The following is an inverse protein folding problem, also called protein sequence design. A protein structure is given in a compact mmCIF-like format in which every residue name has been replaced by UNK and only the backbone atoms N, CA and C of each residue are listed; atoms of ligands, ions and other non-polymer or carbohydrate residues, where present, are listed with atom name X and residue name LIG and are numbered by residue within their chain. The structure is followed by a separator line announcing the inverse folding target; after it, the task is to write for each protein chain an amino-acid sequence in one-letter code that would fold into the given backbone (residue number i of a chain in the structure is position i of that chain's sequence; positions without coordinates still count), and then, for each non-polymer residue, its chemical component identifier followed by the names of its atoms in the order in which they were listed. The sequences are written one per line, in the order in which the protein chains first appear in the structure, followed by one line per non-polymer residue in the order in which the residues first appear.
data_IF_545001619087
#
_entry.id   IF_545001619087
#
_cell.length_a   1.000
_cell.length_b   1.000
_cell.length_c   1.000
_cell.angle_alpha   90.00
_cell.angle_beta   90.00
_cell.angle_gamma   90.00
#
_symmetry.space_group_name_H-M   'P 1'
#
loop_
_entity.id
_entity.type
_entity.pdbx_description
1 polymer ?
#
# COMPACT_ATOMS: atom_id res chain seq x y z
N UNK A 1 -8.93 -13.82 7.73
CA UNK A 1 -8.46 -13.59 7.32
C UNK A 1 -7.60 -12.59 7.54
N UNK A 2 -6.67 -12.46 7.14
CA UNK A 2 -6.01 -11.01 7.75
C UNK A 2 -5.77 -9.80 6.08
N UNK A 3 -5.73 -10.56 4.62
CA UNK A 3 -5.53 -10.35 4.19
C UNK A 3 -7.05 -10.63 2.70
N UNK A 4 -7.28 -9.69 1.93
CA UNK A 4 -8.21 -10.19 0.44
C UNK A 4 -7.53 -11.30 -0.47
N UNK A 5 -6.25 -10.53 -0.74
CA UNK A 5 -5.01 -10.90 -1.54
C UNK A 5 -4.15 -11.04 -0.90
N UNK A 6 -3.26 -12.43 -1.22
CA UNK A 6 -1.60 -11.96 -0.84
C UNK A 6 -1.13 -12.70 -1.79
N UNK A 7 -0.07 -11.94 -2.63
CA UNK A 7 1.34 -13.04 -3.18
C UNK A 7 2.42 -13.39 -2.41
N UNK A 8 2.31 -14.81 -2.38
CA UNK A 8 3.20 -15.35 -1.87
C UNK A 8 4.36 -16.17 -2.13
N UNK A 9 5.61 -15.71 -1.78
CA UNK A 9 6.75 -16.91 -2.61
C UNK A 9 6.25 -17.03 -4.09
N UNK A 10 5.95 -15.94 -4.79
CA UNK A 10 5.33 -16.09 -6.18
C UNK A 10 6.28 -14.67 -6.95
N UNK A 11 6.18 -14.74 -8.18
CA UNK A 11 7.02 -14.21 -9.13
C UNK A 11 6.27 -13.80 -10.40
N UNK A 12 6.16 -12.78 -10.48
CA UNK A 12 5.37 -11.74 -11.86
C UNK A 12 4.37 -11.67 -12.20
N UNK A 13 3.54 -11.90 -10.77
CA UNK A 13 2.18 -11.77 -10.73
C UNK A 13 1.32 -10.36 -10.40
N UNK A 14 0.09 -10.35 -11.45
CA UNK A 14 -0.58 -9.08 -11.80
C UNK A 14 -2.22 -9.39 -10.67
N UNK A 15 -2.47 -8.54 -10.57
CA UNK A 15 -3.14 -8.27 -9.56
C UNK A 15 -4.49 -6.92 -9.79
N UNK A 16 -5.68 -7.22 -10.39
CA UNK A 16 -5.94 -6.06 -10.97
C UNK A 16 -7.27 -6.18 -10.85
N UNK A 17 -7.76 -4.80 -10.58
CA UNK A 17 -9.29 -4.44 -10.50
C UNK A 17 -10.25 -5.28 -10.02
N UNK A 18 -9.32 -5.71 -8.61
CA UNK A 18 -10.49 -6.00 -7.46
C UNK A 18 -11.16 -4.65 -6.38
N UNK A 19 -11.78 -5.14 -6.03
CA UNK A 19 -13.04 -4.79 -5.17
C UNK A 19 -13.45 -5.26 -4.06
N UNK A 20 -12.66 -4.72 -3.04
CA UNK A 20 -12.98 -5.09 -1.56
C UNK A 20 -13.85 -4.10 -0.63
N UNK A 21 -15.02 -4.99 -0.28
CA UNK A 21 -16.02 -3.75 -0.15
C UNK A 21 -16.93 -4.55 1.17
N UNK A 22 -16.94 -3.93 2.39
CA UNK A 22 -17.42 -4.74 3.25
C UNK A 22 -18.51 -3.26 4.27
N UNK A 23 -18.86 -3.89 4.86
CA UNK A 23 -19.58 -3.07 6.30
C UNK A 23 -19.16 -3.90 7.49
N UNK A 24 -18.88 -3.68 8.40
CA UNK A 24 -18.78 -4.23 9.50
C UNK A 24 -18.31 -3.41 10.34
N UNK A 25 -17.44 -4.21 11.36
CA UNK A 25 -16.54 -3.62 12.76
C UNK A 25 -15.21 -3.53 12.27
N UNK A 26 -14.54 -2.30 12.56
CA UNK A 26 -13.45 -2.48 12.34
C UNK A 26 -12.73 -2.11 14.18
N UNK A 27 -11.50 -2.90 14.28
CA UNK A 27 -10.64 -2.44 15.79
C UNK A 27 -9.79 -1.17 15.36
N UNK A 28 -9.98 -0.37 16.69
CA UNK A 28 -9.11 1.02 16.92
C UNK A 28 -8.78 0.86 18.42
N UNK A 29 -7.47 1.29 17.99
CA UNK A 29 -7.27 1.38 19.49
C UNK A 29 -7.90 2.79 20.24
N UNK A 30 -8.42 2.63 21.28
CA UNK A 30 -8.78 4.18 22.31
C UNK A 30 -8.03 4.50 22.87
N UNK A 31 -8.26 5.72 23.47
CA UNK A 31 -7.59 6.08 24.51
C UNK A 31 -7.34 5.09 26.18
N UNK A 32 -5.94 5.24 26.59
CA UNK A 32 -5.72 3.92 27.39
C UNK A 32 -5.13 2.67 26.62
N UNK A 33 -4.52 2.61 25.34
CA UNK A 33 -4.54 1.36 25.03
C UNK A 33 -5.97 -0.06 24.94
N UNK A 34 -6.93 0.90 24.87
CA UNK A 34 -8.11 0.00 25.01
C UNK A 34 -8.63 -0.35 23.54
N UNK A 35 -8.92 -1.69 23.50
CA UNK A 35 -9.23 -2.04 21.50
C UNK A 35 -11.37 -1.54 22.05
N UNK A 36 -11.26 -0.72 20.88
CA UNK A 36 -12.36 -0.56 20.97
C UNK A 36 -13.73 -1.09 19.12
N UNK A 37 -14.42 -1.15 19.39
CA UNK A 37 -15.12 -2.30 18.36
C UNK A 37 -15.89 -0.72 17.60
N UNK A 38 -15.89 -0.67 16.45
CA UNK A 38 -16.83 0.61 16.05
C UNK A 38 -17.10 -0.17 14.37
N UNK A 39 -19.09 0.10 14.57
CA UNK A 39 -19.63 -0.49 13.15
C UNK A 39 -18.88 0.92 11.90
N UNK A 40 -19.07 0.29 11.00
CA UNK A 40 -18.42 1.40 9.92
C UNK A 40 -19.14 1.12 8.64
N UNK A 41 -19.28 2.18 7.76
CA UNK A 41 -19.44 1.65 6.14
C UNK A 41 -18.11 1.86 5.54
N UNK A 42 -17.95 0.74 4.39
CA UNK A 42 -16.08 0.50 3.42
C UNK A 42 -15.52 0.11 4.19
N UNK A 43 -15.57 -0.33 5.44
CA UNK A 43 -14.40 -1.33 6.38
C UNK A 43 -13.44 -2.53 5.34
N UNK A 44 -12.77 -2.10 5.18
CA UNK A 44 -11.66 -3.26 4.15
C UNK A 44 -11.21 -4.22 5.23
N UNK A 45 -10.81 -5.36 5.30
CA UNK A 45 -9.93 -6.65 5.10
C UNK A 45 -8.56 -5.90 6.05
N UNK A 46 -8.39 -6.20 7.50
CA UNK A 46 -7.31 -5.84 8.41
C UNK A 46 -5.65 -4.98 7.18
N UNK A 47 -5.75 -6.34 6.13
CA UNK A 47 -4.71 -5.74 5.47
C UNK A 47 -5.08 -6.20 3.87
N UNK A 48 -5.49 -4.87 3.33
CA UNK A 48 -6.58 -5.26 2.03
C UNK A 48 -5.73 -6.25 0.92
N UNK A 49 -4.95 -5.73 0.08
CA UNK A 49 -4.14 -6.65 -0.43
C UNK A 49 -2.80 -6.77 -0.15
N UNK A 50 -1.48 -7.68 -0.66
CA UNK A 50 -0.39 -7.56 -0.22
C UNK A 50 0.98 -8.66 -0.77
N UNK A 51 1.98 -8.79 -0.06
CA UNK A 51 2.86 -9.37 -0.82
C UNK A 51 3.74 -9.84 0.37
N UNK A 52 4.19 -11.06 0.00
CA UNK A 52 5.06 -11.97 1.28
C UNK A 52 6.06 -12.88 0.52
N UNK A 53 6.93 -13.00 1.54
CA UNK A 53 8.17 -14.58 1.57
C UNK A 53 8.37 -14.51 0.52
N UNK A 54 9.24 -13.21 -0.02
CA UNK A 54 10.24 -13.12 -1.31
C UNK A 54 9.48 -12.95 -2.33
N UNK A 55 7.97 -12.76 -2.22
CA UNK A 55 7.49 -12.31 -3.87
C UNK A 55 8.21 -11.48 -4.72
N UNK A 56 8.71 -11.41 -6.01
CA UNK A 56 8.99 -9.96 -6.91
C UNK A 56 8.47 -10.05 -7.81
N UNK A 57 8.42 -8.69 -8.24
CA UNK A 57 7.54 -8.57 -9.70
C UNK A 57 6.17 -8.61 -9.34
N UNK A 58 5.34 -8.32 -8.33
CA UNK A 58 4.18 -8.17 -8.38
C UNK A 58 3.65 -6.73 -8.85
N UNK A 59 2.44 -6.75 -9.44
CA UNK A 59 1.79 -5.52 -9.86
C UNK A 59 0.25 -5.56 -9.23
N UNK A 60 -0.09 -4.61 -8.74
CA UNK A 60 -1.54 -4.59 -7.94
C UNK A 60 -2.03 -3.37 -8.72
N UNK A 61 -2.99 -3.68 -9.66
CA UNK A 61 -3.26 -2.34 -10.62
C UNK A 61 -4.45 -2.27 -10.52
N UNK A 62 -5.31 -0.97 -10.07
CA UNK A 62 -6.58 -0.67 -10.42
C UNK A 62 -7.01 -1.58 -8.73
N UNK A 63 -6.55 -2.03 -7.99
CA UNK A 63 -7.37 -1.95 -6.90
C UNK A 63 -7.93 -1.20 -5.88
N UNK A 64 -9.34 -1.32 -5.37
CA UNK A 64 -9.64 -0.54 -4.19
C UNK A 64 -10.03 -1.48 -2.87
N UNK A 65 -9.74 -1.08 -1.74
CA UNK A 65 -10.19 -1.30 -0.67
C UNK A 65 -10.72 -0.25 0.46
N UNK A 66 -11.26 -0.99 1.19
CA UNK A 66 -12.22 0.00 2.30
C UNK A 66 -11.02 0.67 3.34
N UNK A 67 -11.47 1.87 3.94
CA UNK A 67 -11.35 2.92 3.91
C UNK A 67 -10.41 2.78 5.59
N UNK A 68 -10.48 1.96 6.42
CA UNK A 68 -9.14 1.39 7.73
C UNK A 68 -8.63 0.52 6.96
N UNK A 69 -8.54 -0.37 6.27
CA UNK A 69 -7.11 -1.10 5.27
C UNK A 69 -6.17 0.00 4.59
N UNK A 70 -4.94 -0.98 4.23
CA UNK A 70 -3.81 -1.07 3.65
C UNK A 70 -3.42 -2.25 3.35
N UNK A 71 -2.61 -1.81 1.65
CA UNK A 71 -1.49 -2.36 1.51
C UNK A 71 -0.48 -2.73 2.46
N UNK A 72 -0.28 -4.52 2.72
CA UNK A 72 0.62 -5.07 2.90
C UNK A 72 1.92 -6.02 2.41
N UNK A 73 3.26 -5.41 3.12
CA UNK A 73 4.10 -6.15 2.97
C UNK A 73 4.45 -7.05 4.05
N UNK A 74 3.96 -8.25 4.17
CA UNK A 74 4.15 -9.22 5.33
C UNK A 74 5.70 -9.73 5.12
N UNK A 75 6.84 -9.42 5.96
CA UNK A 75 7.63 -10.37 6.17
C UNK A 75 8.63 -10.80 4.64
N UNK A 76 9.63 -11.50 5.40
CA UNK A 76 10.89 -12.16 4.51
C UNK A 76 11.01 -11.89 2.97
N UNK A 77 11.30 -10.12 2.88
CA UNK A 77 11.65 -9.51 2.06
C UNK A 77 11.28 -9.52 0.72
N UNK A 78 9.74 -9.17 0.20
CA UNK A 78 9.33 -9.19 -0.92
C UNK A 78 10.10 -7.69 -1.94
N UNK A 79 9.98 -7.81 -2.99
CA UNK A 79 11.02 -6.54 -3.66
C UNK A 79 10.39 -6.28 -5.34
N UNK A 80 10.24 -5.29 -5.51
CA UNK A 80 10.02 -5.04 -7.06
C UNK A 80 8.23 -5.23 -7.12
N UNK A 81 7.84 -4.57 -6.36
CA UNK A 81 5.93 -4.76 -6.16
C UNK A 81 5.43 -3.21 -6.73
N UNK A 82 4.58 -3.11 -7.38
CA UNK A 82 4.44 -2.06 -8.09
C UNK A 82 2.51 -1.80 -7.18
N UNK A 83 2.06 -0.79 -6.84
CA UNK A 83 1.03 -0.45 -6.75
C UNK A 83 1.00 1.07 -7.24
N UNK A 84 -0.31 0.87 -8.31
CA UNK A 84 -0.79 1.18 -9.58
C UNK A 84 -2.07 1.86 -9.96
N UNK A 85 -2.10 2.82 -9.53
CA UNK A 85 -3.60 3.38 -9.54
C UNK A 85 -4.38 2.90 -8.54
N UNK A 86 -4.60 2.71 -7.38
CA UNK A 86 -5.61 1.94 -6.41
C UNK A 86 -5.62 2.76 -5.55
N UNK A 87 -6.97 2.70 -4.87
CA UNK A 87 -7.47 3.51 -3.40
C UNK A 87 -8.22 2.66 -2.46
N UNK A 88 -8.11 3.42 -1.60
CA UNK A 88 -8.30 2.95 -0.19
C UNK A 88 -7.80 3.93 0.64
N UNK A 89 -7.69 3.25 2.22
CA UNK A 89 -6.95 3.29 3.22
C UNK A 89 -5.83 3.55 3.13
N UNK A 90 -4.84 3.90 3.98
CA UNK A 90 -2.97 3.99 4.16
C UNK A 90 -2.82 4.81 5.36
N UNK A 91 -2.67 3.23 5.93
CA UNK A 91 -2.43 3.32 6.97
C UNK A 91 -1.58 2.60 7.60
N UNK A 92 -0.32 3.37 8.28
CA UNK A 92 0.77 2.97 8.89
C UNK A 92 1.19 1.28 9.74
N UNK A 93 0.27 1.38 10.14
CA UNK A 93 0.05 0.28 11.53
C UNK A 93 -0.30 -0.96 10.96
N UNK A 94 -0.89 -0.92 9.49
CA UNK A 94 -1.33 -2.10 8.83
C UNK A 94 -0.63 -2.24 7.48
N UNK A 95 0.88 -1.86 7.49
CA UNK A 95 1.87 -2.09 6.52
C UNK A 95 2.42 -3.24 6.40
N UNK A 96 3.15 -3.26 7.35
CA UNK A 96 4.16 -3.96 8.00
C UNK A 96 3.81 -5.52 8.13
N UNK A 97 4.44 -6.34 8.97
CA UNK A 97 4.64 -7.81 8.80
C UNK A 97 5.43 -7.98 10.59
N UNK A 98 6.31 -9.21 10.17
CA UNK A 98 7.10 -9.66 11.44
C UNK A 98 8.29 -9.00 11.46
N UNK A 99 8.67 -8.75 12.78
CA UNK A 99 9.78 -8.11 13.03
C UNK A 99 11.06 -9.03 13.29
N UNK A 100 10.81 -10.14 13.38
CA UNK A 100 11.74 -11.39 12.78
C UNK A 100 11.91 -11.33 11.97
N UNK A 101 11.76 -11.25 10.46
CA UNK A 101 11.32 -11.22 9.20
C UNK A 101 11.92 -10.13 8.31
N UNK A 102 12.56 -8.68 8.82
CA UNK A 102 12.79 -7.81 8.36
C UNK A 102 14.06 -7.79 7.21
N UNK A 103 13.91 -6.64 6.20
CA UNK A 103 12.78 -6.10 6.15
C UNK A 103 11.67 -7.04 5.56
N UNK A 104 10.60 -6.07 5.94
CA UNK A 104 9.44 -6.41 5.28
C UNK A 104 8.85 -6.02 3.77
N UNK A 105 10.03 -5.31 3.49
CA UNK A 105 9.78 -4.97 1.62
C UNK A 105 11.16 -4.80 1.30
N UNK A 106 11.86 -5.66 0.40
CA UNK A 106 13.42 -5.11 0.08
C UNK A 106 13.08 -3.89 -1.02
N UNK A 107 13.97 -3.51 -2.04
CA UNK A 107 14.03 -2.55 -2.85
C UNK A 107 13.11 -2.60 -3.92
N UNK A 108 12.91 -1.19 -4.57
CA UNK A 108 12.08 -0.92 -5.64
C UNK A 108 9.83 -1.51 -5.29
N UNK A 109 9.58 -1.13 -4.26
CA UNK A 109 8.23 -0.88 -3.69
C UNK A 109 8.10 0.74 -4.12
N UNK A 110 7.31 0.68 -5.29
CA UNK A 110 6.33 1.67 -5.85
C UNK A 110 5.21 2.12 -5.67
N UNK A 111 4.80 2.76 -5.36
CA UNK A 111 3.64 3.20 -5.34
C UNK A 111 3.17 4.23 -6.21
N UNK A 112 2.23 4.73 -7.36
CA UNK A 112 1.55 5.22 -8.26
C UNK A 112 0.25 5.77 -8.43
N UNK A 113 0.23 6.87 -8.30
CA UNK A 113 -1.07 7.62 -8.44
C UNK A 113 -2.02 6.62 -7.48
N UNK A 114 -1.60 6.79 -6.22
CA UNK A 114 -2.75 5.98 -4.90
C UNK A 114 -3.67 7.07 -4.78
N UNK A 115 -4.69 6.68 -4.74
CA UNK A 115 -5.68 7.76 -4.29
C UNK A 115 -5.99 7.33 -2.98
N UNK A 116 -5.23 7.94 -1.82
CA UNK A 116 -5.78 7.86 -0.36
C UNK A 116 -7.35 8.70 -0.27
N UNK A 117 -7.97 7.27 0.52
CA UNK A 117 -9.89 7.65 0.97
C UNK A 117 -9.68 7.97 2.56
N UNK A 118 -8.46 7.58 3.05
CA UNK A 118 -7.87 7.98 4.53
C UNK A 118 -6.69 7.42 4.66
N UNK A 119 -5.96 8.74 5.30
CA UNK A 119 -4.67 8.28 5.74
C UNK A 119 -4.98 9.06 7.13
N UNK A 120 -4.92 7.67 8.22
CA UNK A 120 -4.92 8.24 9.37
C UNK A 120 -3.17 8.78 9.86
N UNK A 121 -3.60 9.81 11.00
CA UNK A 121 -2.52 10.98 11.07
C UNK A 121 -2.10 10.50 12.75
N UNK A 122 -3.02 10.04 13.60
CA UNK A 122 -3.27 10.18 14.93
C UNK A 122 -2.07 8.83 15.44
N UNK A 123 -1.77 7.94 15.08
CA UNK A 123 -0.99 7.20 15.47
C UNK A 123 0.51 6.38 15.17
N UNK A 124 0.27 7.07 14.18
CA UNK A 124 1.35 6.20 13.34
C UNK A 124 2.51 7.50 12.96
N UNK A 125 2.79 8.53 13.64
CA UNK A 125 3.44 10.04 12.86
C UNK A 125 4.29 9.82 13.66
N UNK A 126 5.87 10.52 13.50
CA UNK A 126 7.04 10.90 14.21
C UNK A 126 6.41 11.58 15.05
N UNK A 127 7.52 12.49 15.80
CA UNK A 127 7.21 14.00 16.72
C UNK A 127 6.87 15.16 15.49
N UNK A 128 7.50 14.50 14.82
CA UNK A 128 7.10 15.81 13.82
C UNK A 128 5.49 15.58 12.53
N UNK A 129 5.05 14.81 13.15
CA UNK A 129 3.61 14.26 12.09
C UNK A 129 3.76 13.87 10.66
N UNK A 130 4.89 13.78 10.51
CA UNK A 130 5.16 12.38 9.48
C UNK A 130 5.03 11.10 9.28
N UNK A 131 4.44 10.73 8.20
CA UNK A 131 4.34 9.21 8.49
C UNK A 131 5.67 8.56 7.97
N UNK A 132 6.16 7.65 8.51
CA UNK A 132 7.31 7.12 8.25
C UNK A 132 7.87 5.13 8.02
N UNK A 133 8.37 4.79 7.86
CA UNK A 133 8.33 3.70 6.53
C UNK A 133 9.02 2.33 7.52
N UNK A 134 9.71 2.89 8.76
CA UNK A 134 10.32 2.47 10.10
C UNK A 134 10.45 3.35 11.14
N UNK A 135 9.79 3.32 12.26
CA UNK A 135 10.22 3.84 13.28
C UNK A 135 11.72 3.66 13.79
N UNK A 136 11.97 4.82 14.69
CA UNK A 136 13.73 4.77 15.01
C UNK A 136 14.14 3.52 16.20
N UNK A 137 12.86 3.18 16.61
CA UNK A 137 12.61 2.36 17.98
C UNK A 137 12.45 0.58 17.26
N UNK A 138 11.91 0.68 15.69
CA UNK A 138 12.60 -0.55 14.72
C UNK A 138 11.57 -1.80 14.78
N UNK A 139 10.81 -2.06 15.79
CA UNK A 139 10.46 -3.25 16.20
C UNK A 139 9.24 -4.00 15.31
N UNK A 140 8.37 -2.86 14.66
CA UNK A 140 7.33 -3.46 14.02
C UNK A 140 7.28 -4.02 12.35
N UNK A 141 8.00 -2.90 11.64
CA UNK A 141 8.12 -2.97 10.52
C UNK A 141 9.54 -2.28 9.72
N UNK A 142 9.76 -2.57 8.61
CA UNK A 142 11.08 -2.22 8.28
C UNK A 142 11.01 -2.03 6.37
N UNK A 143 10.64 -1.07 5.99
CA UNK A 143 10.79 -0.79 4.42
C UNK A 143 12.18 -0.37 3.88
N UNK A 144 12.67 -0.67 2.69
CA UNK A 144 13.82 -0.18 2.49
C UNK A 144 12.91 1.40 1.30
N UNK A 145 13.37 2.10 1.51
CA UNK A 145 12.90 3.62 1.07
C UNK A 145 12.20 3.55 -0.26
N UNK A 146 11.14 3.49 -0.34
CA UNK A 146 9.89 3.35 -1.13
C UNK A 146 10.36 4.24 -2.22
N UNK A 147 9.84 3.94 -3.71
CA UNK A 147 9.39 5.45 -4.36
C UNK A 147 7.87 5.67 -4.34
N UNK A 148 7.04 7.26 -4.42
CA UNK A 148 5.99 7.49 -4.63
C UNK A 148 5.72 8.58 -5.58
N UNK A 149 5.07 8.78 -6.67
CA UNK A 149 4.80 9.50 -7.26
C UNK A 149 2.99 9.44 -7.34
N UNK A 150 2.52 10.79 -7.33
CA UNK A 150 0.95 11.16 -7.36
C UNK A 150 0.36 10.43 -6.38
N UNK A 151 1.21 10.49 -5.15
CA UNK A 151 0.08 10.13 -4.10
C UNK A 151 -1.03 11.19 -3.84
N UNK A 152 -2.25 10.79 -3.35
CA UNK A 152 -3.55 11.89 -3.68
C UNK A 152 -4.64 11.50 -2.78
N UNK A 153 -5.82 12.72 -2.25
CA UNK A 153 -6.69 12.38 -1.95
C UNK A 153 -6.27 12.61 0.06
N UNK A 154 -6.84 11.96 0.48
CA UNK A 154 -6.16 12.27 2.04
C UNK A 154 -4.97 12.62 2.30
N UNK A 155 -4.70 13.50 2.69
CA UNK A 155 -3.47 14.35 2.64
C UNK A 155 -2.30 13.72 3.64
N UNK A 156 -1.06 13.77 3.43
CA UNK A 156 -0.18 12.58 4.20
C UNK A 156 1.03 13.37 3.82
N UNK A 157 1.65 13.10 4.86
CA UNK A 157 3.05 14.17 4.81
C UNK A 157 4.22 13.17 5.56
N UNK A 158 5.06 12.53 4.57
CA UNK A 158 5.89 11.55 4.13
C UNK A 158 7.65 12.14 4.67
N UNK A 159 8.23 11.13 5.67
CA UNK A 159 9.69 11.43 5.99
C UNK A 159 10.32 11.14 4.80
N UNK A 160 10.78 12.40 4.17
CA UNK A 160 11.49 12.37 3.13
C UNK A 160 13.16 11.64 3.36
N UNK A 161 13.73 11.63 4.58
CA UNK A 161 14.52 10.76 4.84
C UNK A 161 14.75 9.48 4.43
N UNK A 162 13.11 9.20 4.52
CA UNK A 162 13.23 7.26 4.48
C UNK A 162 12.00 7.23 3.21
N UNK A 163 12.38 8.29 2.05
CA UNK A 163 12.14 8.00 0.75
C UNK A 163 13.18 8.25 -0.49
N UNK A 164 13.09 6.81 -1.01
CA UNK A 164 13.85 6.61 -2.13
C UNK A 164 13.52 7.96 -3.35
N UNK A 165 12.55 8.38 -3.84
CA UNK A 165 12.01 9.31 -4.70
C UNK A 165 10.39 9.40 -3.73
N UNK A 166 10.07 10.74 -3.76
CA UNK A 166 8.78 11.56 -3.67
C UNK A 166 8.58 12.57 -4.30
N UNK A 167 7.58 12.63 -5.46
CA UNK A 167 7.21 13.06 -6.74
C UNK A 167 5.48 13.47 -6.14
N UNK A 168 4.83 14.59 -6.62
CA UNK A 168 3.59 14.72 -6.67
C UNK A 168 3.17 15.07 -6.00
N UNK A 169 3.35 14.75 -4.17
CA UNK A 169 2.71 14.12 -3.40
C UNK A 169 1.55 15.35 -3.39
N UNK A 170 0.07 14.87 -3.16
CA UNK A 170 -0.82 15.71 -3.25
C UNK A 170 -2.00 15.79 -4.93
N UNK A 171 -1.02 15.46 -5.61
CA UNK A 171 -1.73 15.42 -7.10
C UNK A 171 -1.04 14.13 -8.21
N UNK A 172 -2.53 13.71 -8.83
CA UNK A 172 -2.27 12.73 -9.79
C UNK A 172 -1.03 13.07 -10.63
N UNK A 173 -0.95 12.17 -11.33
CA UNK A 173 0.41 12.37 -12.51
C UNK A 173 0.04 11.90 -13.82
N UNK A 174 0.85 12.25 -14.78
CA UNK A 174 0.54 11.06 -15.98
C UNK A 174 2.24 10.91 -16.50
N UNK A 175 2.17 9.35 -16.73
CA UNK A 175 1.10 8.78 -17.27
C UNK A 175 -0.01 8.34 -15.88
N UNK A 176 -1.16 8.26 -16.14
CA UNK A 176 -1.99 7.91 -15.21
C UNK A 176 -1.70 6.64 -14.74
N UNK A 177 -1.64 5.36 -15.65
CA UNK A 177 -0.73 3.85 -14.84
C UNK A 177 0.76 3.97 -15.78
N UNK A 178 1.30 3.74 -14.35
CA UNK A 178 2.48 3.29 -15.06
C UNK A 178 2.94 2.15 -15.39
N UNK A 179 2.02 0.69 -15.01
CA UNK A 179 2.27 -0.38 -16.03
C UNK A 179 1.75 -0.23 -17.11
N UNK A 180 0.24 0.47 -17.65
CA UNK A 180 0.48 0.72 -19.14
C UNK A 180 1.03 1.43 -19.66
N UNK A 181 1.93 2.24 -18.98
CA UNK A 181 2.91 2.74 -19.87
C UNK A 181 4.17 2.18 -19.96
N UNK A 182 4.50 1.53 -18.95
CA UNK A 182 5.61 0.24 -19.06
C UNK A 182 5.44 -1.08 -20.14
N UNK A 183 3.67 -1.17 -20.24
CA UNK A 183 3.55 -2.30 -21.12
C UNK A 183 3.64 -1.39 -22.60
N UNK A 184 3.20 0.02 -22.82
CA UNK A 184 3.32 0.21 -24.13
C UNK A 184 4.47 0.66 -24.74
N UNK A 185 5.49 1.01 -24.08
CA UNK A 185 6.62 1.40 -24.20
C UNK A 185 7.45 -0.05 -24.14
N UNK A 186 7.17 -1.35 -23.77
CA UNK A 186 7.88 -2.61 -24.24
C UNK A 186 7.31 -3.20 -25.73
N UNK A 187 5.93 -3.17 -25.39
CA UNK A 187 5.06 -3.86 -26.64
C UNK A 187 4.69 -3.09 -27.82
N UNK A 188 4.90 -2.37 -27.97
CA UNK A 188 4.00 -0.74 -28.73
C UNK A 188 2.58 -0.65 -28.33
N UNK A 189 1.89 -1.54 -27.67
CA UNK A 189 0.31 -1.26 -27.51
C UNK A 189 0.32 -1.80 -25.95
N UNK A 190 -1.07 -1.45 -25.41
CA UNK A 190 -1.39 -1.94 -24.17
C UNK A 190 -2.82 -2.87 -24.30
N UNK A 191 -2.02 -4.75 -23.84
CA UNK A 191 -2.91 -5.72 -24.12
C UNK A 191 -4.46 -5.52 -24.25
N UNK A 192 -5.27 -6.00 -25.26
CA UNK A 192 -6.69 -6.03 -25.01
C UNK A 192 -7.29 -6.10 -23.64
N UNK A 193 -7.05 -7.31 -23.42
CA UNK A 193 -6.85 -8.16 -22.03
C UNK A 193 -7.21 -6.60 -20.96
N UNK A 194 -5.91 -6.35 -20.54
CA UNK A 194 -6.15 -5.26 -19.57
C UNK A 194 -7.09 -4.12 -19.93
N UNK A 195 -7.19 -3.34 -20.99
CA UNK A 195 -8.15 -2.53 -21.39
C UNK A 195 -9.62 -3.55 -21.61
N UNK A 196 -10.00 -4.55 -21.60
CA UNK A 196 -11.03 -4.89 -20.77
C UNK A 196 -11.70 -4.84 -19.77
N UNK A 197 -10.59 -4.65 -18.51
CA UNK A 197 -10.85 -4.91 -17.16
C UNK A 197 -10.84 -3.42 -16.96
N UNK A 198 -10.96 -2.32 -17.25
CA UNK A 198 -11.32 -0.77 -17.45
C UNK A 198 -12.72 -0.88 -17.42
#
# INVERSE_FOLDING_TARGET
GHASIRSQASSRIFIGKVTENSNGYTLRKGEGESTLMEYKTNVGQYHACGVSKQSMGAVIWNVRWGDDSCFESHATQPRATLIDCCSGGFMHWRQGGDSAQMPNHMENLTIWNFYATNAQTDQDIDTEGKFTWWDGNGFWWKFMPPIIVGFHGSPLDFDDTQMKRLESNGTAVEPYSLYEAQLRKRLGYVPSWLSSLK
#
